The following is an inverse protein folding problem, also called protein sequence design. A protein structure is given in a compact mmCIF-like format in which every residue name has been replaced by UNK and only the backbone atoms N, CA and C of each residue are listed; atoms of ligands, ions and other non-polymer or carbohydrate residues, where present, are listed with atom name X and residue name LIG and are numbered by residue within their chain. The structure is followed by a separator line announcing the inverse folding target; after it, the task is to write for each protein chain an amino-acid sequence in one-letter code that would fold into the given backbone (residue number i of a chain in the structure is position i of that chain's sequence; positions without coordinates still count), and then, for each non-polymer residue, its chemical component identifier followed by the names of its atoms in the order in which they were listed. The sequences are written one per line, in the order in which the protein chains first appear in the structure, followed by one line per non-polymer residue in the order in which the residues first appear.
data_IF_516960042630
#
_entry.id   IF_516960042630
#
_cell.length_a   1.000
_cell.length_b   1.000
_cell.length_c   1.000
_cell.angle_alpha   90.00
_cell.angle_beta   90.00
_cell.angle_gamma   90.00
#
_symmetry.space_group_name_H-M   'P 1'
#
loop_
_entity.id
_entity.type
_entity.pdbx_description
1 polymer ?
#
# COMPACT_ATOMS: atom_id res chain seq x y z
N UNK A 1 5.40 11.40 2.64
CA UNK A 1 5.49 11.21 4.11
C UNK A 1 6.96 10.01 4.27
N UNK A 2 7.37 10.31 5.25
CA UNK A 2 8.44 9.42 6.40
C UNK A 2 8.00 8.15 6.09
N UNK A 3 7.07 7.70 6.35
CA UNK A 3 6.27 6.55 6.13
C UNK A 3 6.49 5.79 4.83
N UNK A 4 6.12 6.51 4.12
CA UNK A 4 5.90 6.09 2.82
C UNK A 4 7.48 5.96 2.01
N UNK A 5 8.01 6.66 2.12
CA UNK A 5 9.67 6.07 2.24
C UNK A 5 10.68 4.80 2.67
N UNK A 6 10.18 5.15 4.14
CA UNK A 6 11.00 3.76 4.95
C UNK A 6 9.97 2.73 4.14
N UNK A 7 8.84 2.43 4.02
CA UNK A 7 8.08 1.66 3.65
C UNK A 7 9.03 0.95 2.48
N UNK A 8 8.81 1.91 1.15
CA UNK A 8 9.33 2.07 -0.48
C UNK A 8 11.14 1.21 0.20
N UNK A 9 11.61 1.97 0.94
CA UNK A 9 13.49 1.09 0.90
C UNK A 9 12.96 -0.14 1.77
N UNK A 10 12.39 -0.55 2.61
CA UNK A 10 12.31 -1.84 3.14
C UNK A 10 11.68 -2.59 2.02
N UNK A 11 10.80 -2.31 1.13
CA UNK A 11 9.88 -3.55 0.01
C UNK A 11 11.30 -3.51 -0.61
N UNK A 12 12.27 -2.96 -0.91
CA UNK A 12 13.68 -2.90 -2.20
C UNK A 12 14.14 -3.83 -1.54
N UNK A 13 14.64 -3.98 -0.06
CA UNK A 13 15.20 -4.76 0.87
C UNK A 13 14.81 -6.13 1.15
N UNK A 14 13.20 -5.96 0.34
CA UNK A 14 12.82 -7.34 0.99
C UNK A 14 12.06 -7.70 2.03
N UNK A 15 12.05 -6.68 2.67
CA UNK A 15 11.75 -6.14 4.40
C UNK A 15 10.42 -6.30 4.19
N UNK A 16 9.22 -7.00 3.40
CA UNK A 16 8.19 -7.13 3.06
C UNK A 16 7.12 -6.55 4.26
N UNK A 17 7.11 -7.69 5.64
CA UNK A 17 6.11 -7.39 6.40
C UNK A 17 6.60 -5.71 7.50
N UNK A 18 8.08 -5.06 7.35
CA UNK A 18 8.42 -4.05 7.58
C UNK A 18 7.65 -2.71 6.39
N UNK A 19 7.84 -2.95 5.57
CA UNK A 19 6.98 -2.69 4.57
C UNK A 19 5.40 -2.22 4.79
N UNK A 20 5.09 -3.07 4.49
CA UNK A 20 3.18 -3.04 5.09
C UNK A 20 3.11 -2.63 6.40
N UNK A 21 3.53 -2.48 7.22
CA UNK A 21 3.82 -1.79 8.15
C UNK A 21 3.42 -0.63 8.59
N UNK A 22 4.18 0.07 7.60
CA UNK A 22 4.42 1.34 7.61
C UNK A 22 3.75 1.74 6.42
N UNK A 23 2.83 1.54 5.38
CA UNK A 23 2.06 1.53 4.53
C UNK A 23 0.81 1.77 5.26
N UNK A 24 0.87 0.59 6.36
CA UNK A 24 -0.40 0.39 6.89
C UNK A 24 -0.49 1.90 7.63
N UNK A 25 0.42 2.24 8.63
CA UNK A 25 0.88 3.61 9.52
C UNK A 25 -0.22 4.65 8.65
N UNK A 26 0.29 4.96 7.12
CA UNK A 26 0.08 5.83 6.37
C UNK A 26 -1.49 5.99 6.11
N UNK A 27 -1.80 4.87 5.65
CA UNK A 27 -3.71 4.54 5.64
C UNK A 27 -4.08 5.38 7.25
N UNK A 28 -3.72 4.33 7.99
CA UNK A 28 -4.07 4.78 9.91
C UNK A 28 -3.86 6.40 10.00
N UNK A 29 -2.83 7.26 9.36
CA UNK A 29 -3.08 8.58 9.13
C UNK A 29 -3.93 9.59 8.54
N UNK A 30 -3.74 8.91 7.19
CA UNK A 30 -5.16 9.32 6.37
C UNK A 30 -5.74 7.94 5.04
N UNK A 31 -6.76 7.82 5.88
CA UNK A 31 -7.72 6.57 5.18
C UNK A 31 -7.95 6.70 4.12
N UNK A 32 -7.58 8.16 3.31
CA UNK A 32 -7.88 8.80 2.07
C UNK A 32 -6.88 8.54 0.88
N UNK A 33 -5.53 8.24 1.44
CA UNK A 33 -4.19 8.39 0.65
C UNK A 33 -4.26 7.45 -0.02
N UNK A 34 -4.66 7.02 -1.12
CA UNK A 34 -4.48 6.31 -2.39
C UNK A 34 -3.13 5.79 -2.61
N UNK A 35 -1.96 6.49 -2.29
CA UNK A 35 -0.46 5.86 -2.44
C UNK A 35 0.07 5.21 -1.14
N UNK A 36 -0.90 4.96 -0.21
CA UNK A 36 -0.66 4.11 1.06
C UNK A 36 -1.49 2.30 0.49
N UNK A 37 -3.00 3.00 0.21
CA UNK A 37 -3.08 1.82 -0.44
C UNK A 37 -2.15 1.07 -1.55
N UNK A 38 -2.07 1.53 -2.51
CA UNK A 38 -1.67 1.68 -3.69
C UNK A 38 -0.08 0.46 -3.75
N UNK A 39 0.75 1.28 -3.18
CA UNK A 39 1.72 0.54 -2.64
C UNK A 39 2.06 -0.77 -1.61
N UNK A 40 0.89 -0.63 -0.64
CA UNK A 40 0.51 -1.86 0.24
C UNK A 40 -0.29 -2.80 -0.64
N UNK A 41 -0.65 -2.74 -1.16
CA UNK A 41 -1.13 -3.71 -2.78
C UNK A 41 -0.07 -4.39 -3.23
N UNK A 42 0.81 -3.82 -4.02
CA UNK A 42 1.85 -3.83 -4.54
C UNK A 42 2.86 -5.05 -3.57
N UNK A 43 3.21 -4.35 -2.35
CA UNK A 43 3.87 -5.55 -1.44
C UNK A 43 2.76 -6.60 -1.41
N UNK A 44 1.86 -6.15 -1.11
CA UNK A 44 1.11 -7.76 -0.83
C UNK A 44 1.02 -8.42 -2.48
N UNK A 45 0.81 -8.40 -3.68
CA UNK A 45 0.92 -9.01 -4.92
C UNK A 45 2.42 -9.37 -4.74
N UNK A 46 3.56 -8.81 -4.18
CA UNK A 46 4.86 -9.43 -4.57
C UNK A 46 5.21 -10.77 -2.92
N UNK A 47 4.01 -10.79 -2.13
CA UNK A 47 4.26 -12.31 -1.32
C UNK A 47 3.06 -12.71 -1.55
N UNK A 48 2.26 -12.66 -2.98
CA UNK A 48 1.49 -13.60 -3.20
C UNK A 48 -0.06 -13.50 -2.26
N UNK A 49 -0.05 -12.46 -1.50
CA UNK A 49 -1.90 -12.56 -1.05
C UNK A 49 -2.44 -11.65 -1.60
N UNK A 50 -2.81 -12.42 -2.86
CA UNK A 50 -3.46 -11.42 -3.66
C UNK A 50 -4.92 -11.16 -3.26
N UNK A 51 -5.48 -12.05 -1.97
CA UNK A 51 -7.04 -11.05 -1.67
C UNK A 51 -6.65 -9.42 -1.11
N UNK A 52 -5.70 -9.63 -0.31
CA UNK A 52 -5.26 -8.04 0.22
C UNK A 52 -4.66 -7.48 -0.54
N UNK A 53 -3.65 -7.43 -1.43
CA UNK A 53 -4.07 -6.96 -2.70
C UNK A 53 -5.14 -6.32 -3.77
N UNK A 54 -5.97 -7.17 -3.64
CA UNK A 54 -7.33 -6.96 -4.88
C UNK A 54 -8.30 -5.66 -3.58
N UNK A 55 -8.17 -6.37 -2.51
CA UNK A 55 -8.76 -5.12 -1.49
C UNK A 55 -8.22 -3.69 -1.23
N UNK A 56 -6.83 -3.66 -1.50
CA UNK A 56 -6.23 -2.42 -1.28
C UNK A 56 -6.41 -1.55 -2.22
N UNK A 57 -6.09 -2.36 -3.75
CA UNK A 57 -6.59 -1.95 -5.36
C UNK A 57 -8.26 -1.08 -5.12
N UNK A 58 -9.41 -2.25 -4.91
CA UNK A 58 -10.51 -1.79 -4.73
C UNK A 58 -10.83 -0.69 -4.27
N UNK A 59 -10.44 -0.24 -2.49
CA UNK A 59 -10.45 0.59 -1.76
C UNK A 59 -9.69 2.13 -2.66
N UNK A 60 -9.10 2.41 -3.39
CA UNK A 60 -8.39 3.18 -4.46
C UNK A 60 -9.55 3.51 -5.31
N UNK A 61 -9.80 2.30 -6.24
CA UNK A 61 -11.51 3.13 -6.43
C UNK A 61 -12.30 3.43 -5.87
N UNK A 62 -12.72 3.10 -5.19
CA UNK A 62 -13.68 3.39 -4.26
C UNK A 62 -13.47 5.07 -3.77
N UNK A 63 -11.83 5.33 -3.64
CA UNK A 63 -11.71 6.96 -3.33
C UNK A 63 -11.53 7.86 -4.49
N UNK A 64 -11.56 7.31 -5.57
CA UNK A 64 -11.04 7.84 -6.74
C UNK A 64 -11.33 6.96 -7.96
N UNK A 65 -12.65 7.30 -8.53
CA UNK A 65 -13.64 6.40 -9.31
C UNK A 65 -12.72 6.86 -10.77
N UNK A 66 -12.27 7.92 -11.01
CA UNK A 66 -12.02 8.18 -12.09
C UNK A 66 -10.19 7.73 -12.25
N UNK A 67 -9.92 7.43 -11.07
CA UNK A 67 -8.08 6.80 -11.58
C UNK A 67 -7.80 5.91 -12.42
N UNK A 68 -7.50 6.46 -13.08
CA UNK A 68 -6.23 5.95 -13.97
C UNK A 68 -5.22 4.54 -13.48
N UNK A 69 -5.43 3.39 -13.10
CA UNK A 69 -4.66 2.91 -12.47
C UNK A 69 -3.33 2.67 -13.33
#
# INVERSE_FOLDING_TARGET
SAYINRAAAKARLEDFSGALNDYAKVIELNPKNTMGYFYRGQTRNNIHDYDGAIEDFNKIIELEPDIAL
#
